data_IF_970297191221
#
_entry.id   IF_970297191221
#
_cell.length_a   1.000
_cell.length_b   1.000
_cell.length_c   1.000
_cell.angle_alpha   90.00
_cell.angle_beta   90.00
_cell.angle_gamma   90.00
#
_symmetry.space_group_name_H-M   'P 1'
#
loop_
_entity.id
_entity.type
_entity.pdbx_description
1 polymer ?
#
# COMPACT_ATOMS: atom_id res chain seq x y z
N UNK A 1 38.89 37.82 3.47
CA UNK A 1 37.22 36.96 4.04
C UNK A 1 36.77 36.02 3.31
N UNK A 2 36.91 34.63 3.13
CA UNK A 2 36.22 34.27 2.12
C UNK A 2 35.28 33.50 2.71
N UNK A 3 33.59 34.12 2.35
CA UNK A 3 32.65 33.62 2.98
C UNK A 3 32.84 32.19 2.78
N UNK A 4 32.09 31.22 4.00
CA UNK A 4 32.03 29.84 3.95
C UNK A 4 31.09 29.51 3.26
N UNK A 5 31.21 28.77 1.90
CA UNK A 5 30.48 28.72 1.29
C UNK A 5 29.43 26.76 1.94
N UNK A 6 28.90 27.35 3.17
CA UNK A 6 28.44 26.15 3.69
C UNK A 6 27.13 25.59 2.79
N UNK A 7 27.60 24.58 1.90
CA UNK A 7 26.66 23.56 1.48
C UNK A 7 26.17 22.52 2.55
N UNK A 8 24.92 22.87 2.65
CA UNK A 8 24.12 21.78 3.04
C UNK A 8 24.70 20.64 2.76
N UNK A 9 25.60 19.43 3.12
CA UNK A 9 25.61 18.36 2.59
C UNK A 9 24.35 17.48 2.35
N UNK A 10 23.86 17.45 1.00
CA UNK A 10 22.32 17.00 0.44
C UNK A 10 22.56 15.42 1.26
N UNK A 11 21.55 15.27 2.03
CA UNK A 11 21.47 13.70 3.35
C UNK A 11 21.42 12.68 1.80
N UNK A 12 22.44 11.60 1.78
CA UNK A 12 21.97 10.68 0.95
C UNK A 12 21.16 10.05 1.39
N UNK A 13 20.40 9.10 -0.14
CA UNK A 13 19.16 8.12 -0.28
C UNK A 13 19.95 7.06 -0.35
N UNK A 14 18.85 6.16 0.02
CA UNK A 14 19.11 4.65 0.53
C UNK A 14 19.16 4.23 -0.96
N UNK A 15 19.79 3.44 -1.94
CA UNK A 15 20.10 3.02 -2.67
C UNK A 15 18.45 1.57 -3.17
N UNK A 16 18.09 1.13 -1.49
CA UNK A 16 17.25 -0.17 -1.74
C UNK A 16 16.14 0.85 -1.94
N UNK A 17 15.39 1.32 -0.69
CA UNK A 17 14.34 2.08 -0.44
C UNK A 17 13.93 3.30 -1.30
N UNK A 18 15.02 4.36 -1.50
CA UNK A 18 15.37 5.60 -1.53
C UNK A 18 14.39 7.19 -1.00
N UNK A 19 14.52 6.32 0.22
CA UNK A 19 13.99 7.29 1.52
C UNK A 19 15.77 7.69 2.14
N UNK A 20 15.60 8.87 2.26
CA UNK A 20 16.48 9.57 3.21
C UNK A 20 17.35 8.54 4.02
N UNK A 21 19.03 8.88 3.74
CA UNK A 21 19.57 7.49 4.66
C UNK A 21 18.69 7.44 6.00
N UNK A 22 18.83 9.04 6.83
CA UNK A 22 18.38 9.00 8.74
C UNK A 22 16.84 8.67 8.35
N UNK A 23 16.15 8.04 7.79
CA UNK A 23 14.63 7.02 7.37
C UNK A 23 14.44 6.15 6.95
N UNK A 24 15.87 5.63 6.67
CA UNK A 24 15.95 4.06 6.35
C UNK A 24 15.98 3.29 7.25
N UNK A 25 15.31 2.01 7.36
CA UNK A 25 14.83 0.62 8.03
C UNK A 25 15.57 -0.32 6.83
N UNK A 26 15.85 -0.63 5.72
CA UNK A 26 16.28 -1.38 5.25
C UNK A 26 17.23 -2.41 5.81
N UNK A 27 17.84 -2.08 6.89
CA UNK A 27 19.02 -3.02 7.85
C UNK A 27 18.20 -4.47 8.42
N UNK A 28 16.96 -3.79 8.74
CA UNK A 28 15.95 -5.06 9.50
C UNK A 28 15.11 -5.47 8.36
N UNK A 29 15.26 -5.22 7.30
CA UNK A 29 14.30 -5.94 6.08
C UNK A 29 15.27 -6.83 4.99
N UNK A 30 13.94 -8.09 5.30
CA UNK A 30 14.61 -9.18 4.98
C UNK A 30 13.52 -10.06 3.77
N UNK A 31 13.55 -10.19 2.74
CA UNK A 31 13.04 -10.83 1.79
C UNK A 31 12.20 -12.06 2.23
N UNK A 32 10.69 -11.95 1.97
CA UNK A 32 9.52 -13.06 2.82
C UNK A 32 9.69 -13.88 1.39
N UNK A 33 9.64 -14.86 1.41
CA UNK A 33 9.01 -16.36 -0.07
C UNK A 33 7.59 -15.94 0.30
N UNK A 34 7.11 -15.44 -0.77
CA UNK A 34 5.61 -15.26 -0.91
C UNK A 34 4.92 -16.57 -2.03
N UNK A 35 3.90 -16.98 -1.52
CA UNK A 35 3.41 -18.00 -2.81
C UNK A 35 2.61 -17.54 -3.92
N UNK A 36 1.44 -15.99 -3.25
CA UNK A 36 0.93 -15.22 -3.90
C UNK A 36 1.48 -14.08 -4.32
N UNK A 37 1.75 -13.94 -5.39
CA UNK A 37 2.68 -12.62 -6.36
C UNK A 37 1.90 -11.71 -5.64
N UNK A 38 2.88 -10.23 -5.50
CA UNK A 38 2.35 -9.17 -5.31
C UNK A 38 3.19 -8.03 -6.37
N UNK A 39 1.79 -7.33 -6.86
CA UNK A 39 1.89 -5.83 -7.85
C UNK A 39 1.44 -4.77 -6.94
N UNK A 40 2.25 -4.15 -7.25
CA UNK A 40 1.73 -2.37 -6.41
C UNK A 40 1.72 -1.20 -7.50
N UNK A 41 1.21 -0.79 -7.89
CA UNK A 41 0.93 0.26 -8.83
C UNK A 41 0.75 1.11 -8.19
N UNK A 42 1.85 2.29 -8.15
CA UNK A 42 2.10 3.70 -7.26
C UNK A 42 1.77 4.31 -7.95
N UNK A 43 0.63 5.67 -7.99
CA UNK A 43 0.75 6.90 -8.93
C UNK A 43 1.75 7.84 -8.87
N UNK A 44 2.00 8.40 -10.05
CA UNK A 44 3.43 9.53 -9.70
C UNK A 44 3.64 10.17 -8.75
N UNK A 45 2.66 10.90 -8.05
CA UNK A 45 2.00 12.48 -7.30
C UNK A 45 2.46 11.62 -5.77
N UNK A 46 2.53 10.24 -5.71
CA UNK A 46 2.11 9.84 -4.41
C UNK A 46 3.99 8.71 -3.85
N UNK A 47 4.83 9.59 -4.59
CA UNK A 47 6.13 9.28 -4.23
C UNK A 47 6.36 9.81 -3.10
N UNK A 48 6.06 9.99 -2.02
CA UNK A 48 6.26 10.53 -0.39
C UNK A 48 7.50 9.66 -0.17
N UNK A 49 8.82 10.01 -0.09
CA UNK A 49 9.92 9.51 0.39
C UNK A 49 10.00 9.47 1.93
N UNK A 50 9.12 10.42 2.53
CA UNK A 50 9.33 10.15 4.29
C UNK A 50 8.67 9.33 4.30
N UNK A 51 7.22 8.86 4.29
CA UNK A 51 5.76 8.26 5.28
C UNK A 51 5.35 7.26 3.82
N UNK A 52 6.08 7.26 3.08
CA UNK A 52 5.23 6.33 1.47
C UNK A 52 5.71 4.73 1.86
N UNK A 53 4.95 3.76 1.75
CA UNK A 53 5.59 2.45 2.35
C UNK A 53 5.18 1.46 1.25
N UNK A 54 5.06 2.00 0.07
CA UNK A 54 4.74 0.81 -1.04
C UNK A 54 6.12 0.10 -1.78
N UNK A 55 7.28 1.29 -1.57
CA UNK A 55 8.76 0.46 -2.11
C UNK A 55 9.21 -0.47 -0.55
N UNK A 56 8.88 -0.35 0.44
CA UNK A 56 9.20 -1.10 1.61
C UNK A 56 8.28 -2.34 1.45
N UNK A 57 7.19 -2.43 1.59
CA UNK A 57 6.30 -3.21 1.20
C UNK A 57 6.83 -3.96 -0.25
N UNK A 58 7.16 -3.81 -1.13
CA UNK A 58 8.09 -4.68 -2.47
C UNK A 58 9.11 -5.16 -1.99
N UNK A 59 9.96 -4.66 -0.97
CA UNK A 59 11.46 -5.32 -0.94
C UNK A 59 11.39 -6.49 0.05
N UNK A 60 9.89 -6.38 1.09
CA UNK A 60 9.39 -7.32 1.99
C UNK A 60 9.59 -9.06 0.95
N UNK A 61 9.12 -8.67 -0.14
CA UNK A 61 8.65 -10.27 -0.61
C UNK A 61 9.91 -10.55 -1.76
N UNK A 62 10.11 -11.73 -2.21
CA UNK A 62 10.75 -12.39 -3.30
C UNK A 62 10.07 -12.19 -4.37
N UNK A 63 8.56 -12.63 -4.58
CA UNK A 63 7.74 -12.59 -5.77
C UNK A 63 6.85 -10.88 -5.53
N UNK A 64 7.56 -9.96 -5.86
CA UNK A 64 7.02 -8.53 -5.48
C UNK A 64 7.10 -7.55 -6.87
N UNK A 65 6.34 -6.79 -7.38
CA UNK A 65 7.18 -5.89 -8.47
C UNK A 65 6.16 -4.45 -8.11
N UNK A 66 6.90 -3.23 -7.97
CA UNK A 66 6.25 -2.06 -8.13
C UNK A 66 6.26 -1.20 -9.14
N UNK A 67 5.38 -1.08 -9.59
CA UNK A 67 5.27 -0.12 -10.96
C UNK A 67 4.94 1.63 -10.67
N UNK A 68 6.01 2.23 -11.22
CA UNK A 68 5.25 4.01 -10.98
C UNK A 68 4.49 4.57 -12.37
N UNK A 69 3.36 4.98 -12.63
CA UNK A 69 2.97 5.45 -13.39
C UNK A 69 1.32 4.89 -13.87
N UNK A 70 0.86 5.20 -14.83
CA UNK A 70 -0.83 5.21 -14.79
C UNK A 70 -1.34 4.44 -15.44
N UNK A 71 -0.68 3.75 -16.07
CA UNK A 71 -1.78 2.95 -16.68
C UNK A 71 -0.91 1.71 -17.85
N UNK A 72 -0.82 0.57 -18.04
CA UNK A 72 -0.42 -0.58 -18.22
C UNK A 72 -1.11 -1.53 -19.23
N UNK A 73 -1.20 -1.57 -20.32
CA UNK A 73 -1.79 -2.45 -21.13
C UNK A 73 -2.48 -3.46 -21.09
N UNK A 74 -1.83 -4.11 -20.25
CA UNK A 74 -2.82 -5.84 -19.43
C UNK A 74 -1.90 -5.56 -18.38
N UNK A 75 -1.95 -6.65 -17.14
CA UNK A 75 -1.66 -7.11 -16.13
C UNK A 75 -0.06 -8.15 -16.57
N UNK A 76 -0.30 -8.49 -17.52
CA UNK A 76 1.55 -9.08 -17.96
C UNK A 76 2.28 -7.85 -17.98
N UNK A 77 2.10 -6.84 -18.80
CA UNK A 77 2.90 -5.87 -19.26
C UNK A 77 3.46 -5.06 -18.12
N UNK A 78 2.13 -4.52 -16.86
CA UNK A 78 2.13 -4.30 -15.23
C UNK A 78 3.36 -5.19 -15.11
N UNK A 79 3.22 -6.26 -14.48
CA UNK A 79 3.70 -7.38 -13.86
C UNK A 79 5.24 -7.55 -14.09
N UNK A 80 5.55 -7.51 -15.69
CA UNK A 80 6.81 -8.13 -16.56
C UNK A 80 6.94 -9.21 -16.78
N UNK A 81 5.86 -9.72 -17.10
CA UNK A 81 5.78 -11.68 -17.22
C UNK A 81 4.50 -11.68 -17.11
N UNK A 82 4.18 -12.92 -18.50
CA UNK A 82 3.20 -13.41 -18.55
C UNK A 82 2.23 -13.90 -17.35
N UNK A 83 0.94 -13.26 -17.66
CA UNK A 83 -0.50 -13.87 -16.63
C UNK A 83 -1.11 -14.61 -17.36
N UNK A 84 -1.85 -15.52 -17.33
CA UNK A 84 -2.57 -16.31 -18.10
C UNK A 84 -3.97 -16.31 -17.85
N UNK A 85 -4.38 -15.73 -16.59
CA UNK A 85 -5.94 -15.90 -16.13
C UNK A 85 -5.94 -14.77 -15.47
N UNK A 86 -6.50 -13.34 -15.63
CA UNK A 86 -6.52 -12.08 -14.59
C UNK A 86 -7.36 -12.52 -13.35
N UNK A 87 -8.38 -13.58 -13.61
CA UNK A 87 -9.58 -13.82 -12.67
C UNK A 87 -9.14 -14.57 -11.57
N UNK A 88 -7.46 -14.92 -11.18
CA UNK A 88 -6.58 -15.29 -9.99
C UNK A 88 -6.02 -14.32 -9.62
N UNK A 89 -6.34 -13.21 -10.04
CA UNK A 89 -5.57 -12.37 -9.15
C UNK A 89 -6.96 -11.42 -8.17
N UNK A 90 -6.72 -10.80 -7.01
CA UNK A 90 -7.32 -10.32 -6.52
C UNK A 90 -6.61 -8.47 -6.41
N UNK A 91 -7.68 -7.62 -6.54
CA UNK A 91 -7.19 -6.48 -6.35
C UNK A 91 -8.26 -5.58 -4.99
N UNK A 92 -7.55 -4.50 -4.48
CA UNK A 92 -8.41 -4.35 -3.61
C UNK A 92 -9.38 -2.96 -4.44
N UNK A 93 -10.65 -3.32 -3.59
CA UNK A 93 -11.84 -2.52 -4.12
C UNK A 93 -12.24 -1.52 -3.87
N UNK A 94 -11.85 -0.22 -4.31
CA UNK A 94 -12.01 1.39 -4.08
C UNK A 94 -13.60 1.80 -3.91
N UNK A 95 -14.28 1.40 -4.08
CA UNK A 95 -15.73 1.41 -4.69
C UNK A 95 -16.17 1.99 -2.62
N UNK A 96 -17.44 2.31 -2.98
CA UNK A 96 -18.52 2.60 -1.80
C UNK A 96 -18.99 1.45 -0.62
N UNK A 97 -18.84 0.24 -1.49
CA UNK A 97 -18.63 -0.71 -0.46
C UNK A 97 -17.71 -1.28 0.37
N UNK A 98 -18.13 -1.56 1.96
CA UNK A 98 -17.95 -1.96 3.31
C UNK A 98 -17.83 -3.03 3.60
N UNK A 99 -16.66 -3.44 4.49
CA UNK A 99 -17.03 -4.88 4.95
C UNK A 99 -18.29 -4.75 5.96
N UNK A 100 -18.52 -3.60 6.65
CA UNK A 100 -18.79 -3.22 7.70
C UNK A 100 -20.56 -3.52 7.32
N UNK A 101 -20.97 -3.02 6.25
CA UNK A 101 -21.79 -2.96 5.89
C UNK A 101 -22.49 -4.53 5.13
N UNK A 102 -21.78 -5.81 5.29
CA UNK A 102 -21.63 -6.68 4.66
C UNK A 102 -21.97 -7.74 5.68
N UNK A 103 -22.23 -7.29 6.94
CA UNK A 103 -22.73 -8.22 8.23
C UNK A 103 -21.91 -9.14 8.39
N UNK A 104 -20.43 -9.24 8.05
CA UNK A 104 -19.21 -10.03 8.14
C UNK A 104 -18.47 -9.40 9.38
N UNK A 105 -17.63 -11.27 9.94
CA UNK A 105 -16.76 -11.03 10.76
C UNK A 105 -15.51 -11.49 10.23
N UNK A 106 -15.11 -11.33 9.00
CA UNK A 106 -14.35 -11.81 7.60
C UNK A 106 -13.24 -10.70 7.60
N UNK A 107 -12.16 -10.62 7.73
CA UNK A 107 -10.99 -9.74 7.29
C UNK A 107 -10.75 -9.50 6.07
N UNK A 108 -10.89 -10.52 5.22
CA UNK A 108 -11.04 -10.09 3.55
C UNK A 108 -12.44 -10.49 3.03
N UNK A 109 -12.74 -9.94 2.49
CA UNK A 109 -14.27 -10.54 1.93
C UNK A 109 -14.00 -10.40 0.35
N UNK A 110 -14.41 -10.99 -0.17
CA UNK A 110 -14.61 -10.97 -2.28
C UNK A 110 -15.94 -10.39 -2.68
N UNK A 111 -16.22 -9.56 -3.16
CA UNK A 111 -16.93 -8.73 -3.90
C UNK A 111 -17.86 -8.93 -5.26
N UNK A 112 -19.10 -8.97 -5.54
CA UNK A 112 -19.61 -9.08 -6.80
C UNK A 112 -19.34 -7.15 -7.46
N UNK A 113 -19.67 -7.58 -8.50
CA UNK A 113 -20.05 -6.13 -8.96
C UNK A 113 -20.41 -5.34 -8.81
N UNK A 114 -21.80 -5.26 -7.84
CA UNK A 114 -22.71 -4.63 -7.12
C UNK A 114 -22.48 -4.16 -5.81
N UNK A 115 -21.14 -4.76 -5.40
CA UNK A 115 -20.45 -4.50 -4.12
C UNK A 115 -21.09 -5.49 -2.74
N UNK A 116 -21.48 -6.49 -3.41
CA UNK A 116 -22.56 -7.76 -2.65
C UNK A 116 -21.56 -8.83 -2.10
N UNK A 117 -21.76 -9.32 -0.81
CA UNK A 117 -20.53 -10.53 -1.22
C UNK A 117 -20.67 -11.29 -1.76
N UNK A 118 -19.27 -12.38 -2.50
CA UNK A 118 -19.76 -13.53 -3.37
C UNK A 118 -20.36 -14.54 -2.58
N UNK A 119 -20.97 -15.26 -2.77
CA UNK A 119 -21.42 -16.64 -2.17
C UNK A 119 -20.28 -17.55 -1.96
N UNK A 120 -19.46 -17.78 -3.01
CA UNK A 120 -18.05 -18.52 -3.11
C UNK A 120 -16.68 -18.31 -2.62
N UNK A 121 -16.84 -17.71 -1.27
CA UNK A 121 -15.78 -16.86 -0.52
C UNK A 121 -14.28 -17.73 -0.63
N UNK A 122 -14.53 -18.98 0.16
CA UNK A 122 -13.45 -19.71 0.71
C UNK A 122 -12.81 -20.15 -0.74
N UNK A 123 -13.66 -20.70 -2.10
CA UNK A 123 -13.22 -21.37 -3.16
C UNK A 123 -12.47 -19.95 -3.92
N UNK A 124 -13.05 -18.94 -3.96
CA UNK A 124 -12.45 -17.67 -4.35
C UNK A 124 -11.06 -17.08 -4.24
N UNK A 125 -10.93 -17.38 -2.62
CA UNK A 125 -10.00 -16.71 -1.95
C UNK A 125 -8.83 -17.78 -2.11
N UNK A 126 -9.17 -18.87 -1.90
CA UNK A 126 -7.82 -20.14 -2.43
C UNK A 126 -7.16 -20.45 -3.79
N UNK A 127 -7.87 -19.64 -4.42
CA UNK A 127 -7.70 -19.69 -6.00
C UNK A 127 -7.13 -18.51 -6.47
N UNK A 128 -6.53 -17.62 -5.47
CA UNK A 128 -6.13 -16.61 -6.08
C UNK A 128 -4.37 -16.54 -5.49
N UNK A 129 -3.95 -16.30 -6.89
CA UNK A 129 -2.08 -16.63 -7.22
C UNK A 129 -1.40 -15.06 -7.02
N UNK A 130 -2.41 -13.93 -7.02
CA UNK A 130 -1.52 -12.74 -7.40
C UNK A 130 -2.35 -11.91 -6.66
N UNK A 131 -1.75 -10.43 -5.87
CA UNK A 131 -2.83 -9.42 -5.62
C UNK A 131 -1.92 -8.21 -6.16
N UNK A 132 -3.09 -7.47 -6.32
CA UNK A 132 -2.61 -5.85 -7.19
C UNK A 132 -3.17 -4.99 -5.93
N UNK A 133 -2.13 -3.75 -5.65
CA UNK A 133 -2.46 -3.07 -4.68
C UNK A 133 -1.95 -1.45 -5.32
N UNK A 134 -3.16 -0.73 -5.04
CA UNK A 134 -3.04 0.68 -5.61
C UNK A 134 -2.57 1.82 -4.06
N UNK A 135 -1.43 2.15 -4.68
CA UNK A 135 -0.57 3.38 -4.09
C UNK A 135 -1.04 4.85 -4.33
N UNK A 136 -1.42 5.06 -3.37
CA UNK A 136 -2.31 6.96 -3.65
C UNK A 136 -3.52 6.92 -2.89
N UNK A 137 -3.55 8.20 -2.75
CA UNK A 137 -4.99 8.88 -2.45
C UNK A 137 -6.26 8.28 -2.75
N UNK A 138 -7.54 8.10 -2.29
CA UNK A 138 -8.46 7.95 -3.05
C UNK A 138 -8.63 7.92 -4.23
N UNK A 139 -8.68 9.47 -4.56
CA UNK A 139 -8.70 9.85 -6.58
C UNK A 139 -8.07 9.05 -6.94
N UNK A 140 -6.54 9.25 -6.41
CA UNK A 140 -5.57 8.76 -7.63
C UNK A 140 -5.67 7.46 -7.64
N UNK A 141 -5.78 6.42 -6.81
CA UNK A 141 -6.36 4.98 -6.67
C UNK A 141 -7.38 4.34 -7.54
N UNK A 142 -8.35 5.31 -7.29
CA UNK A 142 -9.94 5.34 -8.29
C UNK A 142 -9.11 5.53 -9.77
N UNK A 143 -7.98 6.65 -9.82
CA UNK A 143 -7.72 6.87 -11.47
C UNK A 143 -6.57 5.80 -11.57
N UNK A 144 -5.79 5.29 -11.53
CA UNK A 144 -5.11 3.98 -11.50
C UNK A 144 -6.39 2.75 -11.99
N UNK A 145 -7.61 2.68 -11.21
CA UNK A 145 -8.32 1.74 -11.65
C UNK A 145 -8.60 1.44 -12.96
N UNK A 146 -9.30 2.79 -12.96
CA UNK A 146 -10.05 3.24 -14.35
C UNK A 146 -9.03 3.35 -15.70
N UNK A 147 -7.75 3.65 -15.50
CA UNK A 147 -7.15 3.45 -16.50
C UNK A 147 -6.42 2.15 -16.65
N UNK A 148 -6.78 1.36 -16.53
CA UNK A 148 -6.09 -0.28 -16.01
C UNK A 148 -7.59 -1.02 -16.56
N UNK A 149 -8.02 -1.46 -17.74
CA UNK A 149 -9.59 -1.93 -17.75
C UNK A 149 -9.75 -3.02 -17.79
N UNK A 150 -8.09 -3.70 -17.56
CA UNK A 150 -7.80 -5.23 -17.01
C UNK A 150 -8.15 -5.82 -15.45
N UNK A 151 -7.88 -4.56 -15.12
CA UNK A 151 -8.62 -4.97 -13.13
C UNK A 151 -10.17 -5.45 -13.13
N UNK A 152 -11.24 -5.00 -14.17
CA UNK A 152 -12.27 -5.75 -14.21
C UNK A 152 -12.42 -7.19 -14.48
N UNK A 153 -11.19 -7.95 -14.48
CA UNK A 153 -10.86 -9.08 -15.14
C UNK A 153 -10.95 -9.55 -13.66
N UNK A 154 -10.05 -8.75 -12.57
CA UNK A 154 -9.29 -9.56 -11.43
C UNK A 154 -10.73 -9.59 -10.04
N UNK A 155 -10.42 -10.53 -9.19
CA UNK A 155 -11.14 -10.65 -7.86
C UNK A 155 -11.00 -9.11 -7.21
N UNK A 156 -12.68 -8.85 -7.00
CA UNK A 156 -12.55 -7.66 -6.23
C UNK A 156 -12.77 -7.57 -4.52
N UNK A 157 -11.96 -7.74 -3.93
CA UNK A 157 -11.92 -8.01 -2.75
C UNK A 157 -11.98 -6.38 -1.34
N UNK A 158 -12.44 -6.22 -0.45
CA UNK A 158 -12.78 -5.95 0.55
C UNK A 158 -11.57 -6.29 1.97
N UNK A 159 -11.39 -5.29 2.67
CA UNK A 159 -10.54 -5.60 3.88
C UNK A 159 -11.62 -5.01 5.02
N UNK A 160 -12.01 -5.94 5.75
CA UNK A 160 -12.71 -5.48 7.15
C UNK A 160 -11.60 -5.78 8.04
N UNK A 161 -10.19 -4.46 8.44
CA UNK A 161 -9.14 -4.21 9.28
C UNK A 161 -10.02 -4.09 10.26
N UNK A 162 -9.55 -4.81 11.71
CA UNK A 162 -10.12 -4.77 13.04
C UNK A 162 -9.81 -3.66 14.03
N UNK A 163 -8.51 -2.65 13.48
CA UNK A 163 -8.24 -1.38 14.14
C UNK A 163 -7.45 -0.30 13.34
N UNK A 164 -7.79 0.68 12.97
CA UNK A 164 -7.43 1.64 11.90
C UNK A 164 -6.01 1.64 11.85
N UNK A 165 -5.39 2.23 10.95
CA UNK A 165 -3.90 2.14 10.03
C UNK A 165 -3.15 2.61 11.65
N UNK A 166 -1.90 1.96 11.56
CA UNK A 166 -0.98 2.82 12.78
C UNK A 166 -0.29 4.26 12.04
N UNK A 167 -0.60 3.99 11.24
CA UNK A 167 -0.14 5.63 10.58
C UNK A 167 -0.50 6.42 11.82
N UNK A 168 -1.39 6.14 12.03
CA UNK A 168 -2.65 7.68 13.16
C UNK A 168 -3.06 8.87 12.79
N UNK A 169 -1.72 9.58 14.07
CA UNK A 169 -1.74 11.04 13.73
C UNK A 169 -0.91 12.14 12.47
N UNK A 170 0.14 10.50 11.98
CA UNK A 170 1.36 11.05 11.26
C UNK A 170 0.67 11.21 9.26
N UNK A 171 -0.37 10.58 9.09
CA UNK A 171 -1.00 10.93 8.08
C UNK A 171 -2.58 9.77 8.31
N UNK A 172 -3.75 11.03 8.16
CA UNK A 172 -4.79 10.76 8.06
C UNK A 172 -5.53 10.42 7.16
N UNK A 173 -5.47 9.37 6.90
CA UNK A 173 -6.67 8.40 6.43
C UNK A 173 -7.94 8.81 6.21
N UNK A 174 -8.85 9.14 5.17
CA UNK A 174 -10.30 9.35 4.77
C UNK A 174 -11.08 8.70 4.90
N UNK A 175 -11.04 7.36 5.50
CA UNK A 175 -11.80 6.25 6.19
C UNK A 175 -11.04 5.83 7.63
N UNK A 176 -11.54 4.96 8.38
CA UNK A 176 -11.60 4.60 9.30
C UNK A 176 -10.58 2.90 9.18
N UNK A 177 -11.26 2.44 8.49
CA UNK A 177 -10.93 1.18 7.73
C UNK A 177 -9.66 1.64 6.59
N UNK A 178 -9.71 2.82 6.26
CA UNK A 178 -7.96 3.01 5.13
C UNK A 178 -6.98 2.26 6.09
N UNK A 179 -6.46 1.73 5.39
CA UNK A 179 -5.03 0.75 5.59
C UNK A 179 -3.96 1.78 4.46
N UNK A 180 -2.66 1.37 5.24
CA UNK A 180 -1.31 1.80 4.37
C UNK A 180 -1.44 0.67 3.83
N UNK A 181 -0.48 0.84 2.65
CA UNK A 181 -0.07 0.19 1.49
C UNK A 181 0.39 -1.57 2.33
N UNK A 182 1.02 -1.11 3.32
CA UNK A 182 2.58 -2.17 3.87
C UNK A 182 1.16 -2.97 4.52
N UNK A 183 0.04 -1.80 5.33
CA UNK A 183 -0.52 -2.93 6.26
C UNK A 183 -1.54 -4.16 5.46
N UNK A 184 -2.67 -3.76 4.02
CA UNK A 184 -3.26 -4.17 3.22
C UNK A 184 -2.73 -5.27 2.33
N UNK A 185 -1.09 -4.93 2.34
CA UNK A 185 -0.62 -6.65 2.27
C UNK A 185 0.08 -7.12 2.83
N UNK A 186 -0.01 -6.27 4.45
CA UNK A 186 0.26 -8.07 5.45
C UNK A 186 -0.99 -8.63 6.03
N UNK A 187 -2.18 -8.23 5.75
CA UNK A 187 -3.44 -8.56 5.54
C UNK A 187 -3.93 -9.60 4.51
N UNK A 188 -3.95 -9.11 3.95
CA UNK A 188 -4.19 -9.70 2.03
C UNK A 188 -2.98 -11.10 2.24
N UNK A 189 -1.48 -11.14 2.07
CA UNK A 189 -0.41 -12.21 2.38
C UNK A 189 -0.61 -12.88 3.01
N UNK A 190 -0.97 -12.50 4.17
CA UNK A 190 -1.04 -13.24 5.29
C UNK A 190 -2.02 -14.34 5.55
N UNK A 191 -3.56 -13.96 4.97
CA UNK A 191 -4.67 -14.63 5.06
C UNK A 191 -4.80 -15.12 3.90
N UNK A 192 -4.49 -15.12 3.17
CA UNK A 192 -4.83 -15.69 1.44
C UNK A 192 -3.12 -17.12 1.60
N UNK A 193 -2.11 -16.89 2.34
CA UNK A 193 -1.07 -17.84 2.56
C UNK A 193 -1.15 -18.86 3.79
N UNK A 194 -1.78 -18.32 4.95
CA UNK A 194 -2.56 -19.00 6.22
C UNK A 194 -1.25 -18.49 6.74
N UNK A 195 -0.50 -17.68 7.06
CA UNK A 195 0.89 -17.43 7.35
C UNK A 195 0.76 -16.35 8.29
N UNK A 196 0.44 -15.88 9.47
CA UNK A 196 0.20 -15.31 10.37
C UNK A 196 1.78 -14.25 10.26
N UNK A 197 2.90 -15.16 10.40
CA UNK A 197 4.10 -14.63 10.57
C UNK A 197 4.28 -13.48 9.54
N UNK A 198 4.19 -13.55 8.35
CA UNK A 198 4.00 -12.25 6.92
C UNK A 198 3.14 -11.12 8.01
N UNK A 199 2.34 -11.30 8.31
CA UNK A 199 2.10 -10.09 8.74
C UNK A 199 2.54 -9.00 9.93
N UNK A 200 2.87 -10.37 11.34
CA UNK A 200 3.96 -9.74 12.02
C UNK A 200 5.19 -9.10 11.59
N UNK A 201 5.91 -9.93 10.91
CA UNK A 201 6.51 -8.90 10.00
C UNK A 201 6.61 -7.51 9.46
N UNK A 202 5.88 -7.53 8.95
CA UNK A 202 5.19 -6.27 8.12
C UNK A 202 5.20 -5.51 8.77
N UNK A 203 3.96 -5.65 10.11
CA UNK A 203 3.65 -4.43 10.55
C UNK A 203 5.26 -4.03 11.42
N UNK A 204 5.73 -5.17 11.98
CA UNK A 204 6.82 -4.79 13.15
C UNK A 204 8.05 -3.98 12.03
N UNK A 205 8.14 -3.83 10.17
CA UNK A 205 8.73 -3.17 10.01
C UNK A 205 8.25 -1.96 9.90
N UNK A 206 7.01 -1.51 9.67
CA UNK A 206 6.19 -0.10 9.59
C UNK A 206 6.16 0.45 10.84
N UNK A 207 6.22 -0.09 12.35
CA UNK A 207 6.07 0.14 13.52
C UNK A 207 7.77 1.25 13.47
N UNK A 208 8.85 -0.08 13.16
CA UNK A 208 10.13 0.75 13.18
C UNK A 208 10.12 2.44 12.40
N UNK A 209 9.54 1.61 11.05
CA UNK A 209 10.00 3.12 10.27
C UNK A 209 9.02 4.08 11.05
N UNK A 210 8.02 4.24 11.44
CA UNK A 210 7.51 5.11 11.91
C UNK A 210 7.78 5.78 13.74
N UNK A 211 8.15 4.86 14.29
CA UNK A 211 9.27 5.09 15.46
C UNK A 211 10.63 6.27 14.42
N UNK A 212 11.41 5.47 13.31
CA UNK A 212 12.80 6.07 12.85
C UNK A 212 11.44 7.69 12.33
N UNK A 213 11.27 7.95 11.70
CA UNK A 213 10.34 8.84 11.54
C UNK A 213 10.12 10.08 12.48
N UNK A 214 9.51 9.81 13.47
CA UNK A 214 9.21 10.69 14.78
C UNK A 214 10.98 10.96 15.40
N UNK A 215 12.09 10.16 15.55
CA UNK A 215 12.65 10.63 16.10
C UNK A 215 13.52 11.55 14.57
N UNK A 216 13.51 11.37 13.58
CA UNK A 216 13.78 12.23 12.66
C UNK A 216 13.07 13.90 12.86
N UNK A 217 11.92 13.67 12.89
CA UNK A 217 11.51 14.58 12.99
C UNK A 217 11.54 15.45 13.93
N UNK A 218 12.20 14.92 15.19
CA UNK A 218 12.47 15.90 16.72
C UNK A 218 13.72 16.44 16.28
N UNK A 219 14.56 15.83 14.98
CA UNK A 219 16.29 16.31 15.27
C UNK A 219 16.29 16.62 13.82
N UNK A 220 15.80 16.74 12.45
CA UNK A 220 15.77 16.78 11.65
C UNK A 220 14.11 17.55 11.05
N UNK A 221 13.63 18.19 11.24
CA UNK A 221 12.17 18.16 10.56
C UNK A 221 12.16 18.57 9.31
N UNK A 222 13.47 19.14 8.48
CA UNK A 222 13.05 19.13 7.55
C UNK A 222 13.26 18.00 6.28
N UNK A 223 13.06 16.80 6.48
CA UNK A 223 13.60 15.66 6.08
C UNK A 223 12.38 14.72 6.30
N UNK A 224 11.63 15.21 7.38
CA UNK A 224 10.53 14.55 8.12
C UNK A 224 9.43 15.69 8.59
N UNK A 225 9.14 16.27 7.33
CA UNK A 225 8.25 17.69 7.41
C UNK A 225 6.60 17.32 7.95
N UNK A 226 6.24 17.86 9.19
CA UNK A 226 4.83 17.37 9.20
C UNK A 226 3.74 17.74 8.29
N UNK A 227 2.67 16.56 8.22
CA UNK A 227 1.42 16.97 7.00
C UNK A 227 1.11 18.08 7.24
N UNK A 228 0.96 18.88 6.20
CA UNK A 228 -0.30 20.27 6.47
C UNK A 228 -1.48 19.91 6.48
N UNK A 229 -1.89 20.06 7.61
CA UNK A 229 -3.48 20.39 8.15
C UNK A 229 -4.21 19.82 6.79
N UNK A 230 -5.18 19.20 6.05
CA UNK A 230 -5.94 19.03 5.17
C UNK A 230 -6.64 20.00 5.17
N UNK A 231 -6.61 21.06 3.94
CA UNK A 231 -7.78 22.12 3.52
C UNK A 231 -8.85 21.38 3.06
N UNK A 232 -9.98 21.39 4.15
CA UNK A 232 -11.30 20.82 3.99
C UNK A 232 -11.97 21.37 3.30
N UNK A 233 -12.07 20.87 1.83
CA UNK A 233 -12.99 21.04 0.83
C UNK A 233 -14.73 20.86 1.04
N UNK A 234 -14.61 20.02 1.93
CA UNK A 234 -16.06 19.83 2.39
C UNK A 234 -16.69 21.41 2.82
N UNK A 235 -16.82 22.05 3.81
CA UNK A 235 -16.52 23.51 4.48
C UNK A 235 -17.37 24.35 3.58
N UNK A 236 -16.95 24.38 2.41
CA UNK A 236 -17.74 25.55 1.46
C UNK A 236 -19.00 25.33 0.32
N UNK A 237 -19.88 24.28 1.50
CA UNK A 237 -21.31 24.73 1.24
C UNK A 237 -22.08 24.29 2.23
N UNK A 238 -21.73 25.57 2.97
CA UNK A 238 -23.01 25.96 3.83
C UNK A 238 -23.93 27.16 2.95
#
# INVERSE_FOLDING_TARGET
MAAADTRQDAIPDCQRCHKPLALCICDSVEPIRNRTSLLILQHPQEQDRALGTARLTALHFQDAVLKIGLSWPSLSRALGRTVHDPSRWAVLYLGSARADDLNTDRAIVAINRKGEMEDGQRAILADIEGLVLLDGTWSQAKALWWRNAWMLKCQRIILGPRQPSRYGKLRREPRWDGLATIEAAAMMLAGLENRPDIETTLLASFERMLAKYREVQATMPELAPRPKPSRDYRRRRA
#
